data_IF_320435182490
#
_entry.id   IF_320435182490
#
_cell.length_a   1.000
_cell.length_b   1.000
_cell.length_c   1.000
_cell.angle_alpha   90.00
_cell.angle_beta   90.00
_cell.angle_gamma   90.00
#
_symmetry.space_group_name_H-M   'P 1'
#
loop_
_entity.id
_entity.type
_entity.pdbx_description
1 polymer ?
#
# COMPACT_ATOMS: atom_id res chain seq x y z
N UNK A 1 -34.85 3.35 -21.09
CA UNK A 1 -33.84 2.13 -19.99
C UNK A 1 -32.80 1.78 -20.54
N UNK A 2 -32.02 2.09 -20.25
CA UNK A 2 -31.06 1.07 -20.34
C UNK A 2 -30.32 0.97 -19.04
N UNK A 3 -30.05 -0.89 -19.23
CA UNK A 3 -29.47 -1.34 -17.34
C UNK A 3 -27.96 -1.53 -17.82
N UNK A 4 -27.19 -0.21 -17.04
CA UNK A 4 -25.42 -0.16 -17.15
C UNK A 4 -25.38 -0.85 -16.07
N UNK A 5 -24.89 -2.49 -16.36
CA UNK A 5 -24.01 -3.92 -15.51
C UNK A 5 -23.32 -2.64 -14.75
N UNK A 6 -22.97 -2.44 -13.11
CA UNK A 6 -22.02 -2.23 -12.31
C UNK A 6 -21.51 -3.73 -12.58
N UNK A 7 -20.07 -3.56 -12.99
CA UNK A 7 -19.24 -4.62 -12.33
C UNK A 7 -19.24 -4.39 -10.74
N UNK A 8 -19.45 -4.71 -10.13
CA UNK A 8 -19.31 -4.83 -8.72
C UNK A 8 -17.52 -5.38 -8.90
N UNK A 9 -16.51 -4.42 -8.70
CA UNK A 9 -15.09 -4.88 -8.55
C UNK A 9 -14.73 -5.04 -6.71
N UNK A 10 -15.15 -5.67 -5.94
CA UNK A 10 -14.84 -5.76 -4.42
C UNK A 10 -13.12 -6.20 -4.91
N UNK A 11 -12.34 -5.08 -4.36
CA UNK A 11 -10.84 -4.59 -4.03
C UNK A 11 -10.80 -5.16 -2.43
N UNK A 12 -11.00 -6.60 -2.15
CA UNK A 12 -10.33 -7.06 -0.97
C UNK A 12 -8.94 -6.72 -0.98
N UNK A 13 -8.64 -5.75 -0.67
CA UNK A 13 -6.75 -5.96 -0.38
C UNK A 13 -5.98 -6.47 0.79
N UNK A 14 -6.70 -7.52 1.01
CA UNK A 14 -5.72 -8.43 2.45
C UNK A 14 -4.43 -8.48 1.27
N UNK A 15 -3.49 -8.50 1.89
CA UNK A 15 -1.94 -9.12 2.05
C UNK A 15 -1.93 -10.18 1.30
N UNK A 16 -2.03 -10.23 -0.20
CA UNK A 16 -1.81 -11.89 -1.34
C UNK A 16 -1.04 -11.47 -1.77
N UNK A 17 0.56 -11.17 -1.25
CA UNK A 17 1.91 -11.27 -2.67
C UNK A 17 2.14 -13.01 -2.01
N UNK A 18 1.22 -13.96 -2.63
CA UNK A 18 1.90 -15.32 -2.66
C UNK A 18 0.54 -16.32 -3.81
N UNK A 19 0.84 -16.09 -4.64
CA UNK A 19 0.46 -17.09 -6.03
C UNK A 19 1.54 -16.76 -7.41
N UNK A 20 2.16 -17.07 -7.09
CA UNK A 20 3.12 -17.40 -8.71
C UNK A 20 1.76 -18.58 -9.31
N UNK A 21 1.81 -18.34 -10.64
CA UNK A 21 1.25 -19.78 -10.82
C UNK A 21 2.16 -20.64 -11.64
N UNK A 22 1.94 -21.55 -11.06
CA UNK A 22 3.25 -22.72 -11.59
C UNK A 22 2.65 -23.12 -12.87
N UNK A 23 3.15 -22.10 -14.12
CA UNK A 23 3.27 -22.85 -15.55
C UNK A 23 4.37 -24.13 -15.46
N UNK A 24 4.06 -25.14 -15.91
CA UNK A 24 4.50 -26.02 -16.56
C UNK A 24 5.41 -25.74 -18.14
N UNK A 25 6.44 -25.57 -18.27
CA UNK A 25 7.22 -26.14 -19.11
C UNK A 25 7.57 -25.41 -20.76
N UNK A 26 8.68 -24.68 -19.93
CA UNK A 26 10.12 -23.92 -20.97
C UNK A 26 10.82 -23.05 -20.53
N UNK A 27 12.13 -23.54 -20.55
CA UNK A 27 13.07 -22.35 -19.91
C UNK A 27 13.44 -21.31 -20.82
N UNK A 28 12.76 -20.31 -20.41
CA UNK A 28 12.65 -18.89 -20.68
C UNK A 28 13.82 -18.88 -20.97
N UNK A 29 14.50 -18.44 -22.02
CA UNK A 29 15.96 -17.46 -22.65
C UNK A 29 16.10 -15.91 -21.38
N UNK A 30 16.73 -16.67 -21.02
CA UNK A 30 17.04 -15.39 -19.75
C UNK A 30 17.25 -14.13 -20.46
N UNK A 31 16.78 -12.93 -20.27
CA UNK A 31 17.25 -11.85 -20.91
C UNK A 31 18.31 -11.06 -20.83
N UNK A 32 19.03 -10.90 -21.53
CA UNK A 32 20.05 -10.24 -21.37
C UNK A 32 20.44 -8.95 -22.26
N UNK A 33 21.12 -7.92 -21.53
CA UNK A 33 21.05 -6.96 -22.45
C UNK A 33 21.65 -7.13 -23.58
N UNK A 34 21.77 -6.03 -24.43
CA UNK A 34 22.67 -5.64 -25.77
C UNK A 34 24.08 -5.97 -25.53
N UNK A 35 24.52 -5.85 -24.46
CA UNK A 35 25.87 -6.02 -23.89
C UNK A 35 26.25 -6.85 -23.19
N UNK A 36 25.44 -8.35 -23.03
CA UNK A 36 25.56 -9.71 -22.58
C UNK A 36 25.58 -9.60 -21.10
N UNK A 37 25.21 -8.81 -20.71
CA UNK A 37 24.93 -8.37 -19.19
C UNK A 37 23.87 -8.92 -18.11
N UNK A 38 23.87 -9.90 -17.47
CA UNK A 38 22.35 -10.33 -16.86
C UNK A 38 21.66 -9.01 -16.56
N UNK A 39 20.09 -8.92 -16.94
CA UNK A 39 19.51 -7.94 -16.39
C UNK A 39 19.16 -8.30 -14.66
N UNK A 40 19.75 -7.21 -14.01
CA UNK A 40 19.69 -7.75 -12.72
C UNK A 40 18.40 -8.16 -12.22
N UNK A 41 18.43 -8.95 -11.69
CA UNK A 41 17.52 -9.74 -10.73
C UNK A 41 16.43 -8.34 -10.05
N UNK A 42 15.14 -8.88 -10.44
CA UNK A 42 14.00 -7.99 -10.44
C UNK A 42 14.31 -6.85 -8.94
N UNK A 43 14.41 -5.44 -9.52
CA UNK A 43 14.67 -4.40 -8.72
C UNK A 43 13.65 -5.07 -7.44
N UNK A 44 14.33 -4.73 -6.16
CA UNK A 44 13.41 -5.22 -4.73
C UNK A 44 13.26 -3.58 -4.16
N UNK A 45 11.90 -3.31 -3.63
CA UNK A 45 12.16 -2.20 -2.73
C UNK A 45 11.07 -2.42 -1.26
N UNK A 46 12.25 -2.76 -0.92
CA UNK A 46 11.63 -2.97 1.07
C UNK A 46 12.14 -2.11 2.26
N UNK A 47 12.04 -0.94 1.74
CA UNK A 47 12.38 0.18 2.01
C UNK A 47 10.81 0.62 2.87
N UNK A 48 10.60 0.32 4.49
CA UNK A 48 9.70 0.79 5.11
C UNK A 48 8.96 2.25 4.54
N UNK A 49 9.77 3.22 4.27
CA UNK A 49 9.37 4.75 4.15
C UNK A 49 8.52 4.49 2.82
N UNK A 50 9.13 4.00 1.69
CA UNK A 50 8.84 3.68 0.38
C UNK A 50 7.24 3.17 0.59
N UNK A 51 7.61 1.91 1.03
CA UNK A 51 6.63 1.16 1.16
C UNK A 51 5.03 1.60 2.00
N UNK A 52 5.35 2.28 2.97
CA UNK A 52 4.61 3.19 3.31
C UNK A 52 3.92 4.04 2.51
N UNK A 53 4.64 4.96 2.09
CA UNK A 53 4.47 6.39 1.28
C UNK A 53 3.80 5.32 -0.06
N UNK A 54 3.74 4.29 -0.93
CA UNK A 54 2.89 3.96 -1.56
C UNK A 54 1.55 3.82 -1.04
N UNK A 55 1.10 2.87 -0.18
CA UNK A 55 0.03 2.59 0.70
C UNK A 55 -0.87 4.18 0.69
N UNK A 56 -0.11 5.03 1.30
CA UNK A 56 -0.51 6.64 1.60
C UNK A 56 -0.62 7.17 -0.04
N UNK A 57 -0.26 7.16 -0.71
CA UNK A 57 -0.50 7.70 -2.28
C UNK A 57 -1.43 6.91 -3.28
N UNK A 58 -1.59 5.69 -2.55
CA UNK A 58 -3.11 4.70 -3.41
C UNK A 58 -4.44 5.14 -2.58
N UNK A 59 -4.12 5.43 -0.83
CA UNK A 59 -5.40 5.42 -0.33
C UNK A 59 -5.77 6.83 -0.11
N UNK A 60 -5.14 7.54 0.21
CA UNK A 60 -5.54 8.79 0.33
C UNK A 60 -5.69 10.22 -0.71
N UNK A 61 -7.61 9.31 -1.00
CA UNK A 61 -8.03 10.31 -2.08
C UNK A 61 -8.59 11.57 -2.48
N UNK A 62 -8.24 11.86 -1.03
CA UNK A 62 -8.99 13.38 -0.50
C UNK A 62 -7.50 14.48 -0.40
N UNK A 63 -7.34 15.75 -0.42
CA UNK A 63 -6.27 15.93 0.23
C UNK A 63 -6.65 16.28 1.88
N UNK A 64 -6.07 15.37 3.04
CA UNK A 64 -6.50 15.79 4.25
C UNK A 64 -5.43 15.19 4.90
N UNK A 65 -4.50 16.21 6.03
CA UNK A 65 -3.47 15.28 6.40
C UNK A 65 -3.25 14.42 6.99
N UNK A 66 -4.42 14.45 7.79
CA UNK A 66 -5.03 13.33 9.19
C UNK A 66 -5.25 12.07 8.65
N UNK A 67 -5.90 11.81 7.36
CA UNK A 67 -6.11 10.44 6.38
C UNK A 67 -4.44 9.86 6.20
N UNK A 68 -3.60 10.63 5.71
CA UNK A 68 -2.68 10.39 5.01
C UNK A 68 -0.96 10.08 6.53
N UNK A 69 -0.91 10.60 7.39
CA UNK A 69 -0.46 10.39 8.30
C UNK A 69 -1.34 9.09 9.44
N UNK A 70 -2.66 9.02 9.29
CA UNK A 70 -3.41 7.46 9.53
C UNK A 70 -3.03 6.25 8.56
N UNK A 71 -2.60 6.59 7.75
CA UNK A 71 -2.45 5.50 6.54
C UNK A 71 -0.83 5.26 7.19
N UNK A 72 -0.19 6.34 6.75
CA UNK A 72 1.29 5.83 7.16
C UNK A 72 1.77 5.12 8.22
N UNK A 73 0.81 5.82 9.53
CA UNK A 73 1.20 5.15 10.98
C UNK A 73 0.43 3.31 10.54
N UNK A 74 -0.62 3.13 9.99
CA UNK A 74 -1.29 1.57 10.22
C UNK A 74 -0.19 0.76 9.24
N UNK A 75 0.45 1.48 7.75
CA UNK A 75 1.33 0.73 7.50
C UNK A 75 2.37 0.23 7.93
N UNK A 76 3.60 1.76 8.97
CA UNK A 76 4.34 1.02 9.46
C UNK A 76 4.43 0.74 10.68
N UNK A 77 3.02 -0.01 11.74
CA UNK A 77 3.12 -0.63 12.91
C UNK A 77 2.48 -2.08 11.94
N UNK A 78 1.50 -1.82 10.56
CA UNK A 78 1.64 -3.42 10.29
C UNK A 78 3.00 -4.00 9.77
N UNK A 79 3.84 -2.80 9.01
CA UNK A 79 4.88 -3.83 8.91
C UNK A 79 6.01 -4.47 9.96
N UNK A 80 5.65 -3.87 11.24
CA UNK A 80 6.49 -3.74 12.27
C UNK A 80 5.72 -5.21 13.09
N UNK A 81 4.37 -5.18 13.00
CA UNK A 81 4.07 -6.57 13.45
C UNK A 81 4.07 -7.69 12.90
N UNK A 82 4.18 -7.41 11.19
CA UNK A 82 4.73 -8.62 10.75
C UNK A 82 6.08 -8.96 10.51
N UNK A 83 6.96 -8.01 11.34
CA UNK A 83 8.61 -8.42 11.48
C UNK A 83 9.21 -8.42 10.02
N UNK A 84 8.31 -7.93 9.26
CA UNK A 84 8.95 -7.58 7.29
C UNK A 84 8.19 -6.58 7.07
N UNK A 85 8.79 -5.58 6.05
CA UNK A 85 8.52 -4.83 5.26
C UNK A 85 8.13 -5.78 3.28
N UNK A 86 6.80 -5.50 2.91
CA UNK A 86 6.84 -6.00 1.68
C UNK A 86 7.75 -5.54 0.39
N UNK A 87 8.17 -6.61 -0.58
CA UNK A 87 8.62 -6.01 -1.75
C UNK A 87 7.32 -4.94 -2.22
N UNK A 88 7.65 -4.15 -2.35
CA UNK A 88 6.34 -2.56 -3.24
C UNK A 88 7.11 -2.43 -4.15
N UNK A 89 8.34 -2.87 -4.99
CA UNK A 89 8.80 -2.87 -5.78
C UNK A 89 7.47 -2.73 -7.43
N UNK A 90 6.80 -3.39 -7.50
CA UNK A 90 6.03 -3.45 -8.25
C UNK A 90 4.91 -2.59 -8.50
N UNK A 91 4.50 -2.13 -7.15
CA UNK A 91 3.51 -1.17 -6.84
C UNK A 91 3.88 0.62 -6.86
N UNK A 92 4.58 0.83 -6.76
CA UNK A 92 5.55 2.11 -6.59
C UNK A 92 6.12 2.14 -7.97
N UNK A 93 6.42 0.99 -8.64
CA UNK A 93 6.49 1.03 -10.28
C UNK A 93 5.49 1.77 -11.31
N UNK A 94 4.04 0.78 -11.15
CA UNK A 94 2.92 1.42 -11.31
C UNK A 94 2.01 2.74 -10.89
N UNK A 95 2.50 2.94 -9.32
CA UNK A 95 2.45 3.93 -9.37
C UNK A 95 2.72 5.31 -9.81
N UNK A 96 4.17 4.97 -9.68
CA UNK A 96 5.06 6.16 -10.86
C UNK A 96 4.47 6.27 -12.37
N UNK A 97 5.02 5.27 -12.97
CA UNK A 97 4.23 5.03 -14.65
C UNK A 97 2.53 5.41 -14.79
N UNK A 98 1.49 5.35 -13.96
CA UNK A 98 0.43 5.44 -14.21
C UNK A 98 -0.05 6.90 -14.98
N UNK A 99 -1.24 6.87 -15.44
CA UNK A 99 -1.27 7.95 -16.25
C UNK A 99 -2.06 9.41 -15.38
N UNK A 100 -1.92 9.02 -14.50
CA UNK A 100 -2.27 10.33 -12.46
C UNK A 100 -1.55 10.14 -12.12
N UNK A 101 -0.22 9.95 -12.28
CA UNK A 101 0.94 10.46 -11.66
C UNK A 101 0.54 11.71 -11.43
N UNK A 102 1.11 12.32 -9.90
CA UNK A 102 1.37 13.56 -9.72
C UNK A 102 2.38 13.51 -8.74
N UNK A 103 3.40 14.43 -8.95
CA UNK A 103 4.83 14.13 -8.36
C UNK A 103 4.68 15.15 -6.65
N UNK A 104 3.54 16.10 -6.65
CA UNK A 104 3.03 16.75 -5.54
C UNK A 104 2.29 15.67 -4.84
N UNK A 105 1.65 14.57 -4.97
CA UNK A 105 1.23 13.68 -4.29
C UNK A 105 1.89 12.89 -3.60
N UNK A 106 2.74 12.10 -4.65
CA UNK A 106 3.95 11.41 -4.22
C UNK A 106 4.72 12.28 -3.10
N UNK A 107 5.02 13.40 -3.25
CA UNK A 107 5.53 13.89 -1.74
C UNK A 107 5.36 14.02 -1.11
N UNK A 108 3.49 14.48 -1.10
CA UNK A 108 3.36 14.61 0.24
C UNK A 108 2.82 13.17 1.03
N UNK A 109 2.97 11.83 0.20
CA UNK A 109 2.79 10.38 0.57
C UNK A 109 4.30 10.49 1.63
N UNK A 110 5.39 10.89 1.02
CA UNK A 110 6.56 10.57 2.00
C UNK A 110 6.94 11.52 2.87
N UNK A 111 6.29 12.99 2.66
CA UNK A 111 5.79 13.73 4.01
C UNK A 111 5.24 13.45 5.31
N UNK A 112 4.16 12.81 5.19
CA UNK A 112 3.14 12.31 6.05
C UNK A 112 3.97 11.20 6.57
N UNK A 113 4.90 10.18 5.61
CA UNK A 113 5.34 9.04 6.57
C UNK A 113 6.52 9.72 7.22
N UNK A 114 7.42 10.17 6.63
CA UNK A 114 8.11 10.89 7.34
C UNK A 114 8.40 11.74 9.18
N UNK A 115 7.44 12.12 8.77
CA UNK A 115 6.58 12.77 10.11
C UNK A 115 6.27 11.94 11.12
N UNK A 116 5.59 10.93 10.41
CA UNK A 116 4.92 10.06 11.42
C UNK A 116 6.39 9.14 11.91
N UNK A 117 7.14 8.62 11.13
CA UNK A 117 8.03 7.77 11.78
C UNK A 117 9.22 8.84 12.91
N UNK A 118 9.36 10.17 12.78
CA UNK A 118 9.98 11.33 13.16
C UNK A 118 9.35 11.05 14.37
N UNK A 119 7.69 11.04 14.79
CA UNK A 119 6.73 11.34 15.89
C UNK A 119 6.60 12.72 15.86
N UNK A 120 6.90 13.72 14.84
CA UNK A 120 6.37 14.95 14.98
C UNK A 120 5.22 14.96 14.87
N UNK A 121 4.24 14.28 14.14
CA UNK A 121 2.77 14.04 14.14
C UNK A 121 2.42 12.86 15.00
N UNK A 122 1.34 13.32 15.84
CA UNK A 122 0.46 12.88 16.27
C UNK A 122 -0.78 12.51 16.03
N UNK A 123 -1.42 11.29 15.81
CA UNK A 123 -2.34 10.69 15.65
C UNK A 123 -3.31 11.02 17.04
N UNK A 124 -4.81 10.91 17.09
CA UNK A 124 -5.85 10.29 17.98
C UNK A 124 -5.32 8.49 18.07
N UNK A 125 -4.81 8.61 19.53
CA UNK A 125 -4.81 7.27 20.59
C UNK A 125 -5.40 6.18 19.75
N UNK A 126 -6.78 5.99 19.33
CA UNK A 126 -7.45 5.30 18.77
C UNK A 126 -6.64 4.74 17.23
N UNK A 127 -6.55 5.94 16.61
CA UNK A 127 -6.05 5.82 15.48
C UNK A 127 -4.58 5.10 15.22
N UNK A 128 -3.57 5.34 16.14
CA UNK A 128 -2.39 5.30 16.20
C UNK A 128 -1.82 3.95 16.62
N UNK A 129 -2.74 3.21 17.09
CA UNK A 129 -2.62 1.45 17.23
C UNK A 129 -2.82 0.91 16.08
N UNK A 130 -4.05 1.37 14.87
CA UNK A 130 -4.31 0.50 13.68
C UNK A 130 -2.96 0.14 13.12
N UNK A 131 -3.39 -0.97 12.39
CA UNK A 131 -1.86 -1.86 11.89
C UNK A 131 -2.36 -2.47 10.56
N UNK A 132 -3.88 -1.76 9.93
CA UNK A 132 -4.81 -2.60 8.77
C UNK A 132 -5.66 -1.68 8.49
N UNK A 133 -5.55 -1.60 7.44
CA UNK A 133 -6.60 -0.60 6.57
C UNK A 133 -7.66 -1.31 5.61
N UNK A 134 -8.85 -1.34 6.24
CA UNK A 134 -10.11 -1.30 5.46
C UNK A 134 -10.91 -0.40 4.53
N UNK A 135 -11.97 -0.76 3.31
CA UNK A 135 -12.82 -0.04 3.09
C UNK A 135 -13.83 -0.22 4.32
N UNK A 136 -14.52 0.69 4.78
CA UNK A 136 -15.91 0.87 5.71
C UNK A 136 -16.66 -0.01 5.57
N UNK A 137 -17.13 0.01 3.97
CA UNK A 137 -18.11 -0.88 3.73
C UNK A 137 -17.97 -2.49 3.60
N UNK A 138 -16.82 -2.65 4.68
CA UNK A 138 -16.55 -4.17 4.12
C UNK A 138 -16.19 -4.80 5.81
N UNK A 139 -16.06 -3.95 6.64
CA UNK A 139 -16.05 -4.08 8.10
C UNK A 139 -16.79 -4.47 9.16
N UNK A 140 -17.78 -5.84 8.75
CA UNK A 140 -18.70 -6.20 9.73
C UNK A 140 -18.06 -7.09 11.53
N UNK A 141 -16.87 -7.76 11.50
CA UNK A 141 -16.06 -8.26 12.73
C UNK A 141 -15.35 -7.67 13.32
N UNK A 142 -14.01 -6.62 12.47
CA UNK A 142 -13.02 -6.08 13.11
C UNK A 142 -13.17 -5.17 13.95
N UNK A 143 -11.90 -5.23 15.18
CA UNK A 143 -11.74 -4.31 16.19
C UNK A 143 -11.40 -2.82 15.94
N UNK A 144 -12.73 -2.11 14.92
CA UNK A 144 -12.43 -0.74 14.35
C UNK A 144 -12.04 0.14 15.38
N UNK A 145 -10.88 1.18 15.14
CA UNK A 145 -9.90 1.79 16.11
C UNK A 145 -10.23 2.91 15.45
N UNK A 146 -11.04 3.21 14.56
CA UNK A 146 -11.56 4.59 13.95
C UNK A 146 -11.26 4.58 12.14
N UNK A 147 -12.04 5.44 11.72
CA UNK A 147 -12.90 5.71 10.31
C UNK A 147 -12.72 6.92 10.36
N UNK A 148 -11.81 7.19 8.77
CA UNK A 148 -11.43 8.56 8.29
C UNK A 148 -11.45 8.19 6.72
N UNK A 149 -12.65 9.08 6.41
CA UNK A 149 -12.92 9.38 4.31
C UNK A 149 -13.27 8.08 4.45
N UNK A 150 -14.28 7.07 5.07
CA UNK A 150 -14.52 6.16 3.92
C UNK A 150 -13.13 4.16 4.55
N UNK A 151 -12.18 4.51 4.97
CA UNK A 151 -11.38 4.00 5.58
C UNK A 151 -11.68 3.24 6.86
N UNK A 152 -11.47 2.49 7.10
CA UNK A 152 -11.54 1.83 8.76
C UNK A 152 -9.89 1.52 9.10
N UNK A 153 -9.82 1.98 10.28
CA UNK A 153 -8.39 1.53 10.68
C UNK A 153 -9.01 0.96 11.66
N UNK A 154 -7.91 -0.29 11.89
CA UNK A 154 -8.13 -1.70 12.52
C UNK A 154 -6.54 -2.29 13.18
N UNK A 155 -6.91 -2.53 13.99
CA UNK A 155 -5.74 -3.43 15.13
C UNK A 155 -6.38 -4.80 14.69
N UNK A 156 -5.22 -5.96 14.12
CA UNK A 156 -5.27 -7.15 14.34
C UNK A 156 -4.33 -7.41 14.82
N UNK A 157 -4.83 -8.50 15.62
CA UNK A 157 -3.62 -9.36 16.39
C UNK A 157 -2.94 -10.40 15.60
N UNK A 158 -1.92 -10.82 15.85
CA UNK A 158 -0.80 -11.66 15.05
C UNK A 158 -1.60 -13.16 15.50
#
# INVERSE_FOLDING_TARGET
MRVVTARLTCLALAAALAAGCAVTGQPAAEPITATGEGIPEQLSITSPRFCAALAVYELATVDDWGLRAGIARAALNGFATAGRVPDCAQGVAAALTGGDFTPRRWQNALDAVDAVDSGDYALPDSCARANAIFPANVSPSLAVQCVMHGLAFVEVQP
#
